data_IF_108666066671
#
_entry.id   IF_108666066671
#
_cell.length_a   1.000
_cell.length_b   1.000
_cell.length_c   1.000
_cell.angle_alpha   90.00
_cell.angle_beta   90.00
_cell.angle_gamma   90.00
#
_symmetry.space_group_name_H-M   'P 1'
#
loop_
_entity.id
_entity.type
_entity.pdbx_description
1 polymer ?
#
# COMPACT_ATOMS: atom_id res chain seq x y z
N UNK A 1 1.00 17.48 -18.06
CA UNK A 1 -0.65 17.73 -18.70
C UNK A 1 -0.58 19.44 -18.71
N UNK A 2 -0.43 19.50 -19.92
CA UNK A 2 -0.48 21.26 -20.44
C UNK A 2 -1.94 21.47 -21.24
N UNK A 3 -2.57 21.85 -21.31
CA UNK A 3 -3.54 22.10 -22.08
C UNK A 3 -3.19 23.41 -22.70
N UNK A 4 -3.25 23.07 -23.82
CA UNK A 4 -2.74 24.34 -25.05
C UNK A 4 -3.72 24.88 -25.79
N UNK A 5 -3.82 26.34 -25.64
CA UNK A 5 -4.95 27.40 -26.01
C UNK A 5 -5.31 27.52 -27.43
N UNK A 6 -6.30 28.17 -27.72
CA UNK A 6 -6.23 28.13 -29.17
C UNK A 6 -5.14 29.18 -29.60
N UNK A 7 -4.59 28.89 -30.80
CA UNK A 7 -3.60 30.03 -31.35
C UNK A 7 -2.33 29.20 -30.87
N UNK A 8 -1.91 28.29 -30.12
CA UNK A 8 -0.75 27.89 -30.07
C UNK A 8 -0.39 26.77 -31.13
N UNK A 9 0.68 26.82 -31.74
CA UNK A 9 1.53 25.89 -32.84
C UNK A 9 2.10 24.53 -31.63
N UNK A 10 1.92 23.38 -31.78
CA UNK A 10 2.32 22.02 -31.47
C UNK A 10 3.06 21.99 -32.24
N UNK A 11 5.02 21.23 -31.70
CA UNK A 11 6.00 20.91 -31.98
C UNK A 11 6.27 19.65 -32.38
N UNK A 12 5.82 19.33 -31.58
CA UNK A 12 5.68 17.22 -31.17
C UNK A 12 4.39 16.40 -31.70
N UNK A 13 4.80 15.42 -32.23
CA UNK A 13 3.76 14.53 -32.75
C UNK A 13 3.59 13.63 -31.64
N UNK A 14 2.11 13.26 -31.59
CA UNK A 14 1.97 11.86 -30.40
C UNK A 14 2.88 10.80 -30.67
N UNK A 15 3.59 10.10 -29.58
CA UNK A 15 4.36 9.20 -29.27
C UNK A 15 6.12 9.72 -29.21
N UNK A 16 5.63 10.75 -29.62
CA UNK A 16 7.49 11.30 -29.68
C UNK A 16 8.19 11.50 -28.02
N UNK A 17 9.15 10.86 -28.13
CA UNK A 17 10.22 10.63 -26.84
C UNK A 17 11.18 12.06 -26.63
N UNK A 18 10.73 13.08 -25.48
CA UNK A 18 11.01 14.36 -25.73
C UNK A 18 11.83 14.26 -24.04
N UNK A 19 13.04 15.04 -24.64
CA UNK A 19 13.82 15.21 -23.34
C UNK A 19 13.47 16.44 -22.09
N UNK A 20 14.03 16.51 -21.32
CA UNK A 20 13.78 17.83 -20.26
C UNK A 20 14.02 19.26 -21.36
N UNK A 21 13.51 20.15 -21.38
CA UNK A 21 13.79 21.45 -21.97
C UNK A 21 13.37 21.72 -23.44
N UNK A 22 12.82 20.48 -23.71
CA UNK A 22 12.89 20.48 -25.06
C UNK A 22 11.34 20.82 -25.89
N UNK A 23 11.02 22.05 -26.95
CA UNK A 23 10.04 22.77 -26.50
C UNK A 23 8.77 21.85 -27.15
N UNK A 24 7.72 22.25 -26.55
CA UNK A 24 6.33 21.27 -26.65
C UNK A 24 5.07 22.04 -27.79
N UNK A 25 5.49 23.42 -27.36
CA UNK A 25 4.38 24.27 -28.09
C UNK A 25 5.01 25.40 -28.11
N UNK A 26 4.91 26.43 -29.53
CA UNK A 26 4.87 27.66 -29.53
C UNK A 26 3.58 28.76 -29.11
N UNK A 27 3.97 29.84 -29.42
CA UNK A 27 2.94 30.93 -29.48
C UNK A 27 3.56 32.23 -30.25
N UNK A 28 3.54 32.80 -31.80
CA UNK A 28 4.27 33.23 -32.40
C UNK A 28 5.50 33.47 -32.63
N UNK A 29 6.50 32.43 -31.97
CA UNK A 29 7.95 32.50 -31.75
C UNK A 29 8.61 33.18 -30.53
N UNK A 30 7.79 34.14 -29.55
CA UNK A 30 7.85 34.42 -27.95
C UNK A 30 7.51 33.62 -26.88
N UNK A 31 7.03 32.86 -27.07
CA UNK A 31 6.47 32.24 -25.92
C UNK A 31 6.29 30.68 -26.39
N UNK A 32 7.37 30.00 -25.33
CA UNK A 32 7.70 28.22 -25.57
C UNK A 32 7.22 27.90 -24.29
N UNK A 33 6.24 26.61 -24.10
CA UNK A 33 6.50 25.57 -23.36
C UNK A 33 6.58 24.46 -23.62
N UNK A 34 7.76 24.05 -22.54
CA UNK A 34 9.14 23.55 -22.76
C UNK A 34 8.84 22.43 -21.67
N UNK A 35 8.93 21.23 -22.09
CA UNK A 35 9.21 19.87 -21.05
C UNK A 35 9.49 19.82 -19.96
N UNK A 36 9.11 20.05 -18.86
CA UNK A 36 9.83 19.50 -17.40
C UNK A 36 10.69 18.56 -17.27
N UNK A 37 10.36 17.56 -17.86
CA UNK A 37 11.14 15.87 -17.72
C UNK A 37 11.51 15.27 -18.72
N UNK A 38 12.08 14.53 -19.30
CA UNK A 38 12.06 13.69 -20.15
C UNK A 38 10.92 12.63 -20.21
N UNK A 39 10.29 12.03 -21.59
CA UNK A 39 9.08 11.08 -21.33
C UNK A 39 8.37 10.87 -22.64
N UNK A 40 7.69 10.57 -23.43
CA UNK A 40 7.04 10.41 -24.00
C UNK A 40 5.72 11.31 -24.22
N UNK A 41 5.63 11.70 -25.34
CA UNK A 41 4.31 12.86 -25.23
C UNK A 41 3.19 12.14 -26.14
N UNK A 42 1.88 12.22 -25.57
CA UNK A 42 0.44 12.03 -25.55
C UNK A 42 0.08 12.92 -25.92
N UNK A 43 -0.60 13.35 -27.12
CA UNK A 43 -1.11 14.29 -27.37
C UNK A 43 -3.18 13.90 -27.65
N UNK A 44 -3.80 14.27 -26.68
CA UNK A 44 -5.44 13.91 -26.83
C UNK A 44 -6.12 15.55 -27.00
N UNK A 45 -6.74 15.44 -28.31
CA UNK A 45 -7.59 16.99 -28.78
C UNK A 45 -6.25 18.20 -28.44
N UNK A 46 -6.06 18.84 -27.39
CA UNK A 46 -5.30 19.91 -27.55
C UNK A 46 -4.48 19.99 -26.22
N UNK A 47 -4.72 18.58 -25.42
CA UNK A 47 -4.20 18.25 -24.42
C UNK A 47 -2.58 17.92 -25.01
N UNK A 48 -1.47 18.53 -24.54
CA UNK A 48 -0.26 17.18 -24.54
C UNK A 48 -0.20 16.97 -22.99
N UNK A 49 0.16 15.45 -22.70
CA UNK A 49 0.39 14.87 -21.77
C UNK A 49 1.94 14.20 -21.83
N UNK A 50 2.76 14.21 -21.24
CA UNK A 50 4.10 14.46 -20.63
C UNK A 50 3.96 13.27 -19.88
N UNK A 51 4.15 11.29 -20.57
CA UNK A 51 4.49 10.58 -19.79
C UNK A 51 5.73 10.23 -19.14
N UNK A 52 6.38 10.31 -18.17
CA UNK A 52 7.62 10.35 -17.31
C UNK A 52 7.63 8.99 -16.93
N UNK A 53 8.68 7.94 -17.66
CA UNK A 53 8.61 6.57 -16.65
C UNK A 53 9.86 6.81 -15.70
N UNK A 54 9.96 6.45 -14.61
CA UNK A 54 11.13 6.54 -13.76
C UNK A 54 11.31 4.65 -13.11
N UNK A 55 12.59 4.71 -13.80
CA UNK A 55 12.69 3.13 -13.26
C UNK A 55 13.16 3.35 -11.88
N UNK A 56 12.85 2.67 -10.79
CA UNK A 56 13.48 2.56 -9.61
C UNK A 56 14.18 1.16 -9.60
N UNK A 57 15.02 0.89 -9.45
CA UNK A 57 15.80 -0.13 -8.97
C UNK A 57 16.35 -0.18 -7.67
N UNK A 58 15.82 -1.06 -6.33
CA UNK A 58 16.31 -1.74 -5.32
C UNK A 58 17.07 -2.93 -5.10
N UNK A 59 18.15 -2.79 -4.93
CA UNK A 59 19.07 -4.06 -4.48
C UNK A 59 18.58 -4.40 -3.12
N UNK A 60 18.58 -5.60 -2.71
CA UNK A 60 18.34 -6.64 -1.56
C UNK A 60 19.54 -7.86 -1.10
N UNK A 61 19.66 -7.19 -0.23
CA UNK A 61 21.15 -8.70 0.03
C UNK A 61 20.20 -9.46 0.54
N UNK A 62 20.69 -11.08 -0.18
CA UNK A 62 20.09 -12.12 0.11
C UNK A 62 21.44 -12.82 1.06
N UNK A 63 20.66 -13.63 2.15
CA UNK A 63 22.19 -14.65 2.80
C UNK A 63 22.41 -15.51 1.57
N UNK A 64 23.66 -15.76 2.08
CA UNK A 64 24.48 -16.99 1.12
C UNK A 64 23.49 -18.58 1.15
N UNK A 65 23.52 -18.58 2.41
CA UNK A 65 22.52 -20.06 2.97
C UNK A 65 21.02 -19.96 2.08
N UNK A 66 20.21 -18.66 1.64
CA UNK A 66 18.98 -18.64 1.44
C UNK A 66 18.84 -18.84 0.04
N UNK A 67 17.46 -19.91 0.06
CA UNK A 67 17.13 -19.97 -1.60
C UNK A 67 16.16 -18.93 -2.21
N UNK A 68 16.42 -18.73 -2.83
CA UNK A 68 15.41 -17.55 -3.73
C UNK A 68 14.56 -18.74 -4.52
N UNK A 69 13.32 -17.82 -4.34
CA UNK A 69 12.14 -18.54 -4.88
C UNK A 69 11.72 -17.66 -5.79
N UNK A 70 12.37 -16.80 -6.77
CA UNK A 70 11.93 -16.01 -7.81
C UNK A 70 12.94 -16.40 -8.51
N UNK A 71 12.71 -16.31 -9.86
CA UNK A 71 13.65 -16.49 -11.07
C UNK A 71 13.94 -14.71 -11.69
N UNK A 72 15.07 -15.10 -12.73
CA UNK A 72 15.54 -13.54 -13.34
C UNK A 72 14.28 -13.29 -14.74
N UNK A 73 13.98 -12.05 -14.56
CA UNK A 73 12.66 -11.47 -15.38
C UNK A 73 11.51 -11.81 -14.64
N UNK A 74 11.28 -12.70 -14.01
CA UNK A 74 9.94 -12.67 -12.71
C UNK A 74 9.09 -10.94 -12.53
N UNK A 75 7.89 -11.52 -12.68
CA UNK A 75 7.17 -9.97 -12.23
C UNK A 75 6.83 -10.53 -10.89
N UNK A 76 7.15 -9.68 -10.16
CA UNK A 76 6.57 -9.92 -8.26
C UNK A 76 5.53 -8.68 -7.97
N UNK A 77 4.84 -9.12 -7.19
CA UNK A 77 3.89 -8.51 -6.38
C UNK A 77 4.32 -8.18 -5.23
N UNK A 78 4.23 -6.91 -4.80
CA UNK A 78 4.11 -6.47 -3.90
C UNK A 78 4.09 -7.38 -1.97
N UNK A 79 4.85 -7.61 -1.29
CA UNK A 79 4.60 -8.69 -0.43
C UNK A 79 5.14 -10.15 -0.92
N UNK A 80 5.82 -10.18 -2.00
CA UNK A 80 5.28 -11.67 -2.37
C UNK A 80 6.98 -11.78 -1.90
N UNK A 81 7.44 -13.47 -1.19
CA UNK A 81 8.52 -13.87 -0.73
C UNK A 81 9.41 -13.56 -1.54
N UNK A 82 10.41 -13.56 -1.36
CA UNK A 82 11.40 -13.86 -2.83
C UNK A 82 12.49 -14.80 -1.97
N UNK A 83 12.81 -15.08 -0.75
CA UNK A 83 14.39 -15.71 -0.67
C UNK A 83 12.96 -16.82 0.69
N UNK A 84 13.82 -18.16 0.96
CA UNK A 84 12.72 -19.17 1.82
C UNK A 84 13.29 -18.43 3.22
N UNK A 85 12.11 -18.86 3.66
CA UNK A 85 12.48 -18.06 5.38
C UNK A 85 10.87 -18.21 6.08
N UNK A 86 11.38 -17.62 7.61
CA UNK A 86 9.84 -16.93 7.93
C UNK A 86 9.88 -15.76 7.82
N UNK A 87 8.52 -15.92 7.67
CA UNK A 87 7.87 -14.40 7.26
C UNK A 87 7.61 -13.58 8.44
N UNK A 88 7.77 -12.24 8.71
CA UNK A 88 7.50 -11.09 9.66
C UNK A 88 5.66 -10.96 9.15
N UNK A 89 5.04 -11.59 10.37
CA UNK A 89 3.45 -10.77 10.31
C UNK A 89 2.97 -9.75 9.99
N UNK A 90 3.65 -8.63 11.10
CA UNK A 90 3.58 -7.47 10.99
C UNK A 90 4.27 -6.45 9.44
N UNK A 91 4.93 -7.11 8.82
CA UNK A 91 5.21 -7.16 7.17
C UNK A 91 3.99 -7.28 6.72
N UNK A 92 3.76 -8.60 6.53
CA UNK A 92 2.32 -9.26 5.67
C UNK A 92 1.09 -8.42 6.10
N UNK A 93 0.88 -7.86 7.39
CA UNK A 93 -0.03 -7.32 7.88
C UNK A 93 -0.46 -5.84 7.32
N UNK A 94 0.96 -5.06 7.07
CA UNK A 94 1.37 -3.87 6.09
C UNK A 94 1.06 -3.87 4.46
N UNK A 95 1.76 -4.84 4.24
CA UNK A 95 1.47 -5.12 2.64
C UNK A 95 0.62 -5.93 1.64
N UNK A 96 0.17 -6.52 2.58
CA UNK A 96 -1.17 -7.99 2.58
C UNK A 96 -2.01 -8.40 3.08
N UNK A 97 -2.72 -6.60 3.95
CA UNK A 97 -3.77 -6.40 4.89
C UNK A 97 -4.07 -7.87 6.07
N UNK A 98 -5.00 -7.82 6.36
CA UNK A 98 -5.56 -8.39 7.78
C UNK A 98 -5.60 -10.46 7.16
N UNK A 99 -6.17 -9.95 6.04
CA UNK A 99 -6.68 -11.82 5.28
C UNK A 99 -5.40 -12.99 4.94
N UNK A 100 -4.36 -11.74 4.49
CA UNK A 100 -3.70 -12.82 4.51
C UNK A 100 -2.23 -12.75 5.73
N UNK A 101 -2.41 -12.00 6.80
CA UNK A 101 -1.82 -12.48 8.13
C UNK A 101 -2.79 -13.44 8.45
N UNK A 102 -3.83 -13.66 8.91
CA UNK A 102 -4.76 -14.45 9.56
C UNK A 102 -4.64 -15.74 8.40
N UNK A 103 -4.19 -16.02 7.48
CA UNK A 103 -4.00 -17.06 6.55
C UNK A 103 -2.71 -17.47 6.94
N UNK A 104 -1.63 -16.84 7.23
CA UNK A 104 -0.27 -17.11 7.07
C UNK A 104 0.10 -17.57 8.33
N UNK A 105 -0.44 -17.03 9.32
CA UNK A 105 -0.46 -17.41 10.78
C UNK A 105 -1.47 -18.77 11.10
N UNK A 106 -2.14 -18.53 10.83
CA UNK A 106 -3.09 -19.86 10.86
C UNK A 106 -2.21 -21.15 10.28
N UNK A 107 -1.61 -21.45 9.02
CA UNK A 107 -0.78 -21.64 7.96
C UNK A 107 0.43 -22.40 9.05
N UNK A 108 1.01 -21.26 9.52
CA UNK A 108 2.40 -21.81 10.41
C UNK A 108 2.14 -22.83 11.95
N UNK A 109 1.02 -22.01 12.41
CA UNK A 109 0.64 -22.65 13.63
C UNK A 109 0.22 -24.15 13.28
N UNK A 110 -0.69 -24.32 12.10
CA UNK A 110 -1.12 -25.83 11.69
C UNK A 110 0.06 -26.74 11.82
N UNK A 111 1.22 -26.17 10.95
CA UNK A 111 2.59 -26.67 10.33
C UNK A 111 3.05 -27.30 11.68
N UNK A 112 2.94 -26.57 13.01
CA UNK A 112 3.80 -26.75 13.99
C UNK A 112 2.92 -28.11 14.65
N UNK A 113 1.37 -28.19 14.92
CA UNK A 113 1.04 -28.69 15.77
C UNK A 113 0.75 -30.02 14.72
N UNK A 114 0.80 -30.05 13.24
CA UNK A 114 0.56 -31.21 12.41
C UNK A 114 1.99 -32.07 12.85
N UNK A 115 2.93 -31.29 12.66
CA UNK A 115 4.36 -31.57 13.19
C UNK A 115 4.52 -32.87 14.55
N UNK A 116 3.71 -32.36 15.39
CA UNK A 116 3.78 -32.91 16.47
C UNK A 116 2.38 -34.06 16.90
N UNK A 117 1.68 -34.35 15.31
CA UNK A 117 0.93 -35.34 15.63
C UNK A 117 -0.43 -34.70 16.42
N UNK A 118 -0.58 -33.40 16.47
CA UNK A 118 -1.87 -32.93 17.14
C UNK A 118 -2.97 -32.22 15.75
N UNK A 119 -3.44 -32.55 16.19
CA UNK A 119 -4.76 -31.57 14.62
C UNK A 119 -6.05 -30.64 15.59
N UNK A 120 -5.95 -29.88 15.43
CA UNK A 120 -6.65 -28.69 15.59
C UNK A 120 -7.54 -28.25 15.11
N UNK A 121 -8.71 -28.16 15.13
CA UNK A 121 -9.30 -27.38 14.29
C UNK A 121 -9.39 -25.97 13.73
N UNK A 122 -9.03 -25.70 12.66
CA UNK A 122 -8.71 -23.82 12.37
C UNK A 122 -9.95 -23.04 13.32
N UNK A 123 -11.10 -23.39 13.28
CA UNK A 123 -11.91 -22.01 13.95
C UNK A 123 -11.52 -21.94 15.39
N UNK A 124 -10.91 -22.70 15.80
CA UNK A 124 -10.02 -22.54 17.29
C UNK A 124 -9.00 -21.20 17.40
N UNK A 125 -8.07 -21.45 16.21
CA UNK A 125 -7.11 -20.50 15.66
C UNK A 125 -7.53 -18.98 15.70
N UNK A 126 -8.53 -18.95 14.41
CA UNK A 126 -9.08 -17.97 14.18
C UNK A 126 -10.24 -17.13 14.82
N UNK A 127 -10.19 -17.79 16.02
CA UNK A 127 -11.48 -16.77 16.83
C UNK A 127 -9.85 -15.93 17.87
N UNK A 128 -8.89 -16.99 18.18
CA UNK A 128 -7.61 -16.05 18.69
C UNK A 128 -7.22 -15.00 17.31
N UNK A 129 -6.73 -15.16 16.59
CA UNK A 129 -6.74 -14.22 15.33
C UNK A 129 -7.48 -13.18 15.02
N UNK A 130 -8.36 -13.37 15.70
CA UNK A 130 -10.07 -12.36 15.31
C UNK A 130 -9.43 -11.05 16.49
N UNK A 131 -8.99 -11.55 17.43
CA UNK A 131 -8.99 -10.84 19.01
C UNK A 131 -7.50 -9.65 18.78
N UNK A 132 -6.96 -10.91 17.61
CA UNK A 132 -5.61 -10.26 18.10
C UNK A 132 -5.05 -9.03 16.67
N UNK A 133 -6.15 -9.14 15.85
CA UNK A 133 -6.36 -8.22 14.89
C UNK A 133 -7.33 -7.58 14.60
N UNK A 134 -7.95 -7.18 15.87
CA UNK A 134 -8.84 -6.86 15.93
C UNK A 134 -8.82 -5.23 16.36
N UNK A 135 -8.60 -4.71 16.57
CA UNK A 135 -7.44 -3.43 16.84
C UNK A 135 -6.47 -2.94 15.80
N UNK A 136 -6.91 -1.53 15.55
CA UNK A 136 -6.26 -0.30 14.73
C UNK A 136 -5.67 0.35 15.84
N UNK A 137 -4.13 1.00 15.22
CA UNK A 137 -3.99 2.25 16.12
C UNK A 137 -4.22 3.40 15.23
N UNK A 138 -4.44 4.48 16.04
CA UNK A 138 -4.94 5.90 15.12
C UNK A 138 -3.50 6.46 14.71
N UNK A 139 -3.83 6.78 13.30
CA UNK A 139 -2.28 7.73 12.91
C UNK A 139 -2.91 9.20 12.93
N UNK A 140 -3.76 9.88 12.69
CA UNK A 140 -4.37 10.88 12.56
C UNK A 140 -5.58 11.18 12.93
N UNK A 141 -6.15 11.96 14.18
CA UNK A 141 -7.22 12.18 14.86
C UNK A 141 -8.43 12.48 13.40
N UNK A 142 -8.39 13.35 12.65
CA UNK A 142 -9.26 13.71 12.09
C UNK A 142 -9.92 15.09 12.43
N UNK A 143 -11.36 15.08 12.52
CA UNK A 143 -12.23 15.66 13.22
C UNK A 143 -12.90 14.56 13.88
N UNK A 144 -12.39 14.07 15.20
CA UNK A 144 -12.84 12.65 16.16
C UNK A 144 -11.95 13.34 17.16
N UNK A 145 -12.58 12.66 18.57
CA UNK A 145 -11.75 12.84 19.81
C UNK A 145 -10.93 11.98 20.23
N UNK A 146 -10.11 10.80 19.14
CA UNK A 146 -9.32 10.11 19.20
C UNK A 146 -8.00 10.92 19.38
N UNK A 147 -7.23 9.98 20.26
CA UNK A 147 -5.78 10.49 20.08
C UNK A 147 -4.99 9.75 19.09
N UNK A 148 -3.82 10.30 18.79
CA UNK A 148 -3.21 10.08 17.51
C UNK A 148 -2.38 8.88 18.78
N UNK A 149 -1.73 7.38 18.35
CA UNK A 149 -1.30 6.73 18.90
C UNK A 149 -2.28 5.64 19.66
N UNK A 150 -3.29 5.87 20.17
CA UNK A 150 -4.27 5.35 20.54
C UNK A 150 -4.63 4.16 19.94
N UNK A 151 -5.03 3.39 21.04
CA UNK A 151 -5.55 1.76 20.51
C UNK A 151 -6.99 1.42 20.39
N UNK A 152 -7.97 1.31 19.42
CA UNK A 152 -9.14 1.29 19.36
C UNK A 152 -9.51 0.13 18.50
N UNK A 153 -11.00 -0.41 18.85
CA UNK A 153 -11.30 -1.58 17.91
C UNK A 153 -11.63 -0.93 16.40
N UNK A 154 -11.52 -1.67 15.92
CA UNK A 154 -11.84 -1.48 14.36
C UNK A 154 -12.93 -1.08 14.06
N UNK A 155 -14.21 -1.74 14.44
CA UNK A 155 -15.52 -1.44 14.49
C UNK A 155 -15.99 -0.08 14.63
N UNK A 156 -15.69 -0.01 16.42
CA UNK A 156 -15.70 1.48 17.03
C UNK A 156 -15.06 2.59 16.33
N UNK A 157 -13.80 2.29 15.66
CA UNK A 157 -13.55 3.31 14.41
C UNK A 157 -14.27 4.01 13.42
N UNK A 158 -15.23 2.77 12.97
CA UNK A 158 -15.78 2.61 11.61
C UNK A 158 -16.90 3.13 11.58
N UNK A 159 -17.43 2.78 13.13
CA UNK A 159 -18.67 3.78 13.47
C UNK A 159 -18.64 5.13 13.90
N UNK A 160 -17.68 5.47 14.68
CA UNK A 160 -17.00 6.78 14.51
C UNK A 160 -16.71 7.36 13.46
N UNK A 161 -16.16 7.50 12.61
CA UNK A 161 -15.67 7.71 11.17
C UNK A 161 -17.27 7.97 10.54
N UNK A 162 -17.88 7.05 10.69
CA UNK A 162 -19.22 6.83 9.63
C UNK A 162 -20.10 8.36 10.17
N UNK A 163 -20.15 8.73 11.67
CA UNK A 163 -20.63 9.83 12.13
C UNK A 163 -20.25 10.88 11.45
N UNK A 164 -18.51 11.19 11.52
CA UNK A 164 -18.26 12.27 11.61
C UNK A 164 -18.20 12.44 9.78
N UNK A 165 -18.18 11.81 9.08
CA UNK A 165 -18.35 12.15 7.74
C UNK A 165 -20.11 12.26 7.10
N UNK A 166 -20.58 11.96 8.25
CA UNK A 166 -22.44 12.37 8.12
C UNK A 166 -22.56 13.53 8.30
N UNK A 167 -21.64 14.05 9.22
CA UNK A 167 -21.98 15.21 9.86
C UNK A 167 -20.82 16.74 8.90
N UNK A 168 -20.13 16.09 7.80
CA UNK A 168 -19.02 16.50 6.95
C UNK A 168 -17.90 16.75 7.48
N UNK A 169 -17.32 16.40 8.47
CA UNK A 169 -15.89 16.48 9.41
C UNK A 169 -14.88 15.56 8.74
N UNK A 170 -13.72 15.23 9.01
CA UNK A 170 -12.62 14.41 8.30
C UNK A 170 -12.31 13.49 8.98
N UNK A 171 -12.94 12.33 8.51
CA UNK A 171 -12.44 11.08 9.82
C UNK A 171 -10.93 10.98 9.85
N UNK A 172 -10.80 9.86 11.46
CA UNK A 172 -9.72 9.71 11.83
C UNK A 172 -9.20 8.35 11.01
N UNK A 173 -7.68 8.48 10.40
CA UNK A 173 -7.13 7.48 9.92
C UNK A 173 -6.21 6.52 10.88
N UNK A 174 -6.30 5.20 10.57
CA UNK A 174 -5.49 4.42 11.55
C UNK A 174 -4.87 3.01 10.68
N UNK A 175 -4.11 2.84 11.37
CA UNK A 175 -2.94 1.95 10.74
C UNK A 175 -3.80 0.07 11.54
N UNK A 176 -3.57 -1.06 10.87
CA UNK A 176 -3.66 -2.31 11.23
C UNK A 176 -2.63 -2.60 12.40
N UNK A 177 -2.51 -3.13 13.40
CA UNK A 177 -1.71 -3.55 14.52
C UNK A 177 -2.01 -5.11 14.62
N UNK A 178 -1.11 -6.25 14.88
CA UNK A 178 -1.06 -7.47 15.15
C UNK A 178 -0.56 -7.79 16.59
N UNK A 179 -1.74 -8.00 17.50
CA UNK A 179 -1.47 -7.59 18.99
C UNK A 179 -1.16 -9.44 19.45
N UNK A 180 0.21 -9.34 20.07
CA UNK A 180 0.20 -10.89 20.66
C UNK A 180 -0.96 -10.80 21.94
N UNK A 181 -1.03 -12.35 21.94
CA UNK A 181 -1.90 -12.83 22.19
C UNK A 181 -2.44 -12.35 24.04
N UNK A 182 -1.10 -12.10 24.74
CA UNK A 182 -1.47 -11.40 26.00
C UNK A 182 -1.63 -10.13 26.09
N UNK A 183 -1.38 -9.19 25.28
CA UNK A 183 -1.93 -8.37 24.87
C UNK A 183 -3.22 -7.31 24.42
N UNK A 184 -3.51 -8.90 23.25
CA UNK A 184 -4.86 -9.19 22.81
C UNK A 184 -6.31 -9.49 23.99
N UNK A 185 -5.53 -10.22 25.06
CA UNK A 185 -6.62 -10.58 25.93
C UNK A 185 -6.85 -9.58 27.16
N UNK A 186 -5.67 -8.89 27.30
CA UNK A 186 -5.98 -7.39 28.29
C UNK A 186 -6.38 -6.50 28.19
N UNK A 187 -6.67 -6.20 26.41
CA UNK A 187 -7.61 -4.98 26.20
C UNK A 187 -8.54 -5.66 25.38
N UNK A 188 -9.34 -6.72 25.53
CA UNK A 188 -10.76 -6.75 25.64
C UNK A 188 -11.52 -6.33 26.75
N UNK A 189 -12.10 -5.94 26.80
CA UNK A 189 -13.21 -5.45 27.80
C UNK A 189 -14.17 -6.92 28.23
N UNK A 190 -13.59 -7.28 29.22
CA UNK A 190 -14.08 -8.53 29.88
C UNK A 190 -14.96 -7.52 30.89
N UNK A 191 -15.83 -8.66 31.28
CA UNK A 191 -16.92 -8.15 32.19
C UNK A 191 -16.36 -8.59 33.47
#
# INVERSE_FOLDING_TARGET
EHEIKRGWKILVEDGDEVKAGAPLATWRDEKEITAEKSGRVSIEDRTVTLIHERRVEQEYKVPATGRLLVEEGQQIEPGMQLVEGVLNPIHILRIRGREATQRYLLSEIQSVYRSQGVNINDKHLEVVFRKMLGKVQISKSGDTDLLPGELIDRLVLEDINREVIEAGGQPATAWPVLLGITKAALNTESF
#
